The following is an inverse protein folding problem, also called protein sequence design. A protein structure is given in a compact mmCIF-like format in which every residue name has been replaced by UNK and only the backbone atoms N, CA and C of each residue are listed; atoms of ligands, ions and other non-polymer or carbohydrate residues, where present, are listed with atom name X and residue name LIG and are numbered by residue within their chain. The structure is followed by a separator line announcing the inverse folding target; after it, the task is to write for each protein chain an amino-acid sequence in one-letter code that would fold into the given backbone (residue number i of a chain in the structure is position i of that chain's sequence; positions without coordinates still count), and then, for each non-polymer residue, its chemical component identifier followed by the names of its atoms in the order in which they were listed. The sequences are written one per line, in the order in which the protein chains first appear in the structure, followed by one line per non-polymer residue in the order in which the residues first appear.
data_IF_457656355578
#
_entry.id   IF_457656355578
#
_cell.length_a   1.000
_cell.length_b   1.000
_cell.length_c   1.000
_cell.angle_alpha   90.00
_cell.angle_beta   90.00
_cell.angle_gamma   90.00
#
_symmetry.space_group_name_H-M   'P 1'
#
loop_
_entity.id
_entity.type
_entity.pdbx_description
1 polymer ?
#
# COMPACT_ATOMS: atom_id res chain seq x y z
N UNK A 1 8.48 20.53 -6.33
CA UNK A 1 7.81 19.88 -5.39
C UNK A 1 6.61 19.11 -5.95
N UNK A 2 6.55 18.03 -5.28
CA UNK A 2 5.13 17.31 -5.88
C UNK A 2 3.59 18.02 -5.70
N UNK A 3 3.04 17.95 -6.92
CA UNK A 3 1.78 18.55 -7.13
C UNK A 3 1.28 17.96 -7.34
N UNK A 4 -0.46 17.70 -7.14
CA UNK A 4 -1.63 17.10 -7.34
C UNK A 4 -2.07 18.12 -8.67
N UNK A 5 -1.85 17.50 -9.58
CA UNK A 5 -2.06 18.14 -11.16
C UNK A 5 -3.47 18.12 -11.73
N UNK A 6 -4.29 17.14 -10.94
CA UNK A 6 -5.88 16.97 -11.30
C UNK A 6 -5.84 15.60 -10.63
N UNK A 7 -7.46 15.16 -10.89
CA UNK A 7 -7.88 14.24 -10.08
C UNK A 7 -9.25 13.01 -11.51
N UNK A 8 -8.88 11.76 -10.75
CA UNK A 8 -9.54 10.92 -12.21
C UNK A 8 -10.88 10.12 -11.24
N UNK A 9 -12.21 9.98 -11.05
CA UNK A 9 -12.55 9.19 -11.29
C UNK A 9 -13.82 7.92 -11.77
N UNK A 10 -13.30 7.22 -11.53
CA UNK A 10 -13.73 5.93 -12.23
C UNK A 10 -14.28 4.31 -11.86
N UNK A 11 -14.71 3.85 -12.71
CA UNK A 11 -15.74 2.59 -12.11
C UNK A 11 -14.31 1.65 -12.17
N UNK A 12 -14.47 0.21 -11.21
CA UNK A 12 -13.17 -0.89 -11.92
C UNK A 12 -13.94 -1.72 -11.92
N UNK A 13 -15.11 -1.94 -12.98
CA UNK A 13 -15.74 -3.51 -12.48
C UNK A 13 -14.79 -4.29 -13.79
N UNK A 14 -14.65 -5.70 -13.11
CA UNK A 14 -13.97 -6.53 -13.98
C UNK A 14 -14.26 -6.67 -15.29
N UNK A 15 -15.43 -6.58 -15.87
CA UNK A 15 -15.81 -6.69 -17.06
C UNK A 15 -15.46 -5.86 -18.35
N UNK A 16 -15.15 -4.22 -17.90
CA UNK A 16 -14.51 -3.29 -18.68
C UNK A 16 -13.03 -4.10 -19.25
N UNK A 17 -12.25 -4.44 -17.93
CA UNK A 17 -10.65 -5.08 -18.30
C UNK A 17 -10.64 -6.10 -19.27
N UNK A 18 -12.02 -7.28 -19.05
CA UNK A 18 -11.80 -8.37 -19.98
C UNK A 18 -12.47 -7.79 -21.59
N UNK A 19 -13.39 -6.81 -21.16
CA UNK A 19 -13.72 -6.36 -22.84
C UNK A 19 -12.74 -5.75 -23.81
N UNK A 20 -11.82 -5.19 -22.46
CA UNK A 20 -10.85 -4.54 -23.76
C UNK A 20 -9.37 -6.05 -23.89
N UNK A 21 -9.03 -7.04 -23.25
CA UNK A 21 -8.44 -7.77 -23.37
C UNK A 21 -8.82 -8.70 -24.32
N UNK A 22 -10.34 -9.14 -24.93
CA UNK A 22 -10.53 -9.30 -25.60
C UNK A 22 -11.00 -8.92 -27.03
N UNK A 23 -10.83 -7.23 -27.06
CA UNK A 23 -10.97 -6.27 -28.27
C UNK A 23 -12.03 -6.29 -28.52
N UNK A 24 -13.10 -6.13 -27.49
CA UNK A 24 -14.70 -5.85 -27.67
C UNK A 24 -14.83 -4.17 -27.86
N UNK A 25 -14.15 -3.31 -28.21
CA UNK A 25 -13.81 -1.68 -27.58
C UNK A 25 -14.92 -1.22 -28.66
N UNK A 26 -15.31 -2.50 -29.71
CA UNK A 26 -16.63 -1.79 -30.68
C UNK A 26 -17.68 -2.23 -31.21
N UNK A 27 -17.52 -3.32 -30.31
CA UNK A 27 -18.97 -3.90 -29.88
C UNK A 27 -20.28 -2.67 -28.69
N UNK A 28 -21.48 -2.61 -29.29
CA UNK A 28 -22.63 -1.93 -29.24
C UNK A 28 -22.23 -1.95 -27.73
N UNK A 29 -22.50 -2.87 -27.16
CA UNK A 29 -22.42 -2.59 -25.47
C UNK A 29 -21.76 -2.01 -24.79
N UNK A 30 -20.15 -2.29 -25.52
CA UNK A 30 -18.78 -1.91 -25.13
C UNK A 30 -18.49 0.01 -25.41
N UNK A 31 -19.21 0.06 -26.65
CA UNK A 31 -18.02 1.09 -27.26
C UNK A 31 -18.23 2.35 -26.50
N UNK A 32 -19.67 2.84 -26.35
CA UNK A 32 -19.62 3.73 -25.23
C UNK A 32 -18.94 4.21 -24.32
N UNK A 33 -18.50 2.77 -23.20
CA UNK A 33 -17.26 3.11 -22.36
C UNK A 33 -16.05 3.49 -22.62
N UNK A 34 -15.38 2.73 -24.11
CA UNK A 34 -14.60 2.92 -24.65
C UNK A 34 -14.52 3.91 -25.21
N UNK A 35 -15.31 4.55 -25.81
CA UNK A 35 -15.02 6.46 -25.96
C UNK A 35 -15.15 7.59 -24.97
N UNK A 36 -15.60 6.43 -23.94
CA UNK A 36 -15.65 7.79 -22.48
C UNK A 36 -14.28 8.02 -21.84
N UNK A 37 -13.45 6.68 -22.41
CA UNK A 37 -12.16 7.01 -21.74
C UNK A 37 -11.52 7.69 -22.93
N UNK A 38 -11.53 7.91 -24.00
CA UNK A 38 -10.75 8.90 -25.16
C UNK A 38 -10.36 10.06 -24.68
N UNK A 39 -11.09 10.66 -24.03
CA UNK A 39 -10.63 12.32 -23.52
C UNK A 39 -9.77 12.28 -21.93
N UNK A 40 -10.18 10.86 -21.39
CA UNK A 40 -9.15 11.18 -20.44
C UNK A 40 -7.69 10.42 -20.74
N UNK A 41 -7.75 9.42 -21.55
CA UNK A 41 -6.29 8.87 -22.20
C UNK A 41 -5.92 9.68 -22.69
N UNK A 42 -6.09 11.47 -23.38
CA UNK A 42 -5.85 12.25 -24.03
C UNK A 42 -5.21 13.33 -23.33
N UNK A 43 -6.20 13.45 -21.86
CA UNK A 43 -5.56 14.78 -20.81
C UNK A 43 -4.92 14.01 -20.00
N UNK A 44 -4.02 12.55 -19.79
CA UNK A 44 -3.19 11.82 -19.14
C UNK A 44 -2.14 12.24 -20.40
N UNK A 45 -2.19 12.07 -21.34
CA UNK A 45 -1.06 12.19 -22.85
C UNK A 45 -0.45 13.74 -22.45
N UNK A 46 -1.26 14.73 -22.17
CA UNK A 46 -1.09 15.81 -21.99
C UNK A 46 -0.13 16.23 -20.80
N UNK A 47 -0.49 15.35 -19.82
CA UNK A 47 -0.24 16.41 -18.54
C UNK A 47 0.95 15.50 -17.81
N UNK A 48 0.97 13.90 -18.56
CA UNK A 48 2.27 13.10 -18.38
C UNK A 48 2.30 12.83 -16.73
N UNK A 49 1.36 12.63 -16.00
CA UNK A 49 1.91 12.99 -14.64
C UNK A 49 2.76 11.24 -14.16
N UNK A 50 4.31 11.75 -13.41
CA UNK A 50 5.13 10.98 -12.99
C UNK A 50 4.05 9.87 -11.80
N UNK A 51 2.95 10.17 -11.35
CA UNK A 51 2.45 8.73 -10.75
C UNK A 51 1.24 9.07 -10.27
N UNK A 52 0.22 8.07 -10.76
CA UNK A 52 -1.47 7.66 -10.14
C UNK A 52 -1.30 7.06 -8.74
N UNK A 53 -1.90 7.84 -7.62
CA UNK A 53 -1.83 7.29 -6.71
C UNK A 53 -3.40 7.04 -6.84
N UNK A 54 -3.49 5.26 -6.51
CA UNK A 54 -4.53 4.74 -6.79
C UNK A 54 -5.77 4.30 -5.91
N UNK A 55 -6.93 5.02 -5.66
CA UNK A 55 -7.31 4.67 -4.42
C UNK A 55 -8.28 3.47 -4.57
N UNK A 56 -8.31 2.62 -4.04
CA UNK A 56 -9.08 1.17 -4.86
C UNK A 56 -9.39 0.04 -3.71
N UNK A 57 -10.49 -0.86 -3.65
CA UNK A 57 -10.78 -2.02 -3.12
C UNK A 57 -9.84 -3.11 -3.42
N UNK A 58 -9.55 -4.21 -2.54
CA UNK A 58 -9.29 -5.79 -3.35
C UNK A 58 -10.68 -6.50 -3.26
N UNK A 59 -10.93 -7.16 -3.82
CA UNK A 59 -12.10 -8.29 -3.80
C UNK A 59 -11.60 -9.38 -3.36
N UNK A 60 -11.32 -9.54 -1.88
CA UNK A 60 -10.84 -10.66 -1.45
C UNK A 60 -9.62 -11.66 -2.45
N UNK A 61 -8.75 -10.88 -3.09
CA UNK A 61 -7.79 -11.39 -3.66
C UNK A 61 -6.34 -11.59 -2.96
N UNK A 62 -6.51 -10.46 -2.56
CA UNK A 62 -4.59 -9.92 -1.37
C UNK A 62 -4.79 -9.58 -0.32
N UNK A 63 -5.96 -9.14 -0.07
CA UNK A 63 -6.46 -8.86 1.41
C UNK A 63 -7.67 -9.99 2.00
N UNK A 64 -7.00 -10.49 3.02
CA UNK A 64 -8.44 -11.50 3.27
C UNK A 64 -8.58 -11.20 4.79
N UNK A 65 -10.22 -11.66 5.06
CA UNK A 65 -10.71 -11.49 6.38
C UNK A 65 -9.68 -12.04 8.04
N UNK A 66 -8.21 -12.48 7.59
CA UNK A 66 -7.67 -13.01 9.05
C UNK A 66 -6.39 -11.78 9.09
N UNK A 67 -6.33 -10.83 8.02
CA UNK A 67 -6.00 -9.39 7.92
C UNK A 67 -6.07 -8.42 7.02
N UNK A 68 -7.80 -7.71 7.91
CA UNK A 68 -8.44 -6.65 6.97
C UNK A 68 -8.41 -5.05 7.33
N UNK A 69 -7.78 -4.64 6.81
CA UNK A 69 -7.30 -2.91 7.30
C UNK A 69 -8.31 -2.18 6.76
N UNK A 70 -8.68 -1.11 7.44
CA UNK A 70 -9.33 -0.38 6.95
C UNK A 70 -9.01 0.95 6.09
N UNK A 71 -7.78 1.00 6.22
CA UNK A 71 -6.49 1.39 5.18
C UNK A 71 -5.43 0.92 4.90
N UNK A 72 -4.71 0.34 3.74
CA UNK A 72 -3.49 -0.22 3.28
C UNK A 72 -2.87 0.71 2.11
N UNK A 73 -1.40 1.39 2.56
CA UNK A 73 -0.68 2.23 1.45
C UNK A 73 0.18 0.94 1.20
N UNK A 74 0.36 0.85 -0.73
CA UNK A 74 1.61 0.16 -0.83
C UNK A 74 2.62 1.26 -0.76
N UNK A 75 4.11 0.80 -0.38
CA UNK A 75 5.07 1.21 -0.35
C UNK A 75 6.61 -0.03 -1.28
N UNK A 76 5.76 -0.61 -1.49
CA UNK A 76 6.63 -1.33 -2.17
C UNK A 76 7.29 -0.80 -4.09
N UNK A 77 7.96 -1.68 -4.41
CA UNK A 77 9.00 -0.31 -5.84
C UNK A 77 7.94 -1.33 -6.79
N UNK A 78 7.22 -2.27 -7.09
CA UNK A 78 6.78 -2.82 -8.16
C UNK A 78 5.21 -3.50 -7.68
N UNK A 79 4.46 -3.91 -8.65
CA UNK A 79 3.29 -4.41 -7.89
C UNK A 79 2.81 -5.27 -9.49
N UNK A 80 2.28 -6.72 -9.37
CA UNK A 80 1.79 -7.41 -10.44
C UNK A 80 0.61 -7.86 -10.62
N UNK A 81 -0.16 -8.32 -11.56
CA UNK A 81 -1.38 -8.41 -11.48
C UNK A 81 -1.92 -9.99 -10.83
N UNK A 82 -2.96 -9.75 -9.92
CA UNK A 82 -3.16 -10.80 -8.88
C UNK A 82 -4.24 -11.73 -10.21
N UNK A 83 -4.22 -13.09 -9.35
CA UNK A 83 -4.98 -13.84 -10.29
C UNK A 83 -6.60 -14.34 -9.40
N UNK A 84 -7.21 -14.00 -9.96
CA UNK A 84 -8.64 -13.93 -9.77
C UNK A 84 -9.32 -14.99 -9.90
N UNK A 85 -8.49 -16.66 -9.64
CA UNK A 85 -9.49 -17.79 -10.11
C UNK A 85 -9.46 -17.89 -11.93
N UNK A 86 -9.43 -16.78 -12.56
CA UNK A 86 -9.51 -17.10 -13.70
C UNK A 86 -8.73 -17.59 -14.78
N UNK A 87 -7.15 -17.06 -13.76
CA UNK A 87 -5.75 -16.81 -14.31
C UNK A 87 -5.14 -15.21 -14.72
N UNK A 88 -4.16 -14.69 -14.38
CA UNK A 88 -3.64 -13.74 -14.38
C UNK A 88 -4.00 -12.66 -15.34
N UNK A 89 -4.67 -11.39 -15.34
CA UNK A 89 -4.24 -11.08 -16.78
C UNK A 89 -3.20 -10.66 -17.69
N UNK A 90 -2.66 -10.61 -18.79
CA UNK A 90 -1.49 -10.11 -19.42
C UNK A 90 -0.59 -8.94 -19.51
N UNK A 91 -0.76 -8.45 -18.58
CA UNK A 91 -0.62 -7.00 -18.25
C UNK A 91 1.28 -7.26 -17.44
N UNK A 92 1.86 -5.76 -18.44
CA UNK A 92 3.22 -5.84 -17.48
C UNK A 92 3.09 -5.72 -15.89
N UNK A 93 3.94 -5.53 -15.04
CA UNK A 93 4.47 -5.38 -13.85
C UNK A 93 4.05 -3.93 -13.58
N UNK A 94 3.60 -3.24 -12.31
CA UNK A 94 3.41 -1.91 -12.73
C UNK A 94 4.56 -1.62 -12.07
N UNK A 95 5.85 -0.25 -11.75
CA UNK A 95 6.40 0.12 -11.53
C UNK A 95 5.79 1.29 -9.87
N UNK A 96 6.31 1.22 -8.80
CA UNK A 96 5.31 1.53 -7.45
C UNK A 96 6.71 2.85 -6.75
N UNK A 97 6.31 3.63 -6.49
CA UNK A 97 6.75 5.09 -5.91
C UNK A 97 7.16 5.11 -4.72
N UNK A 98 7.97 4.27 -4.12
CA UNK A 98 7.93 3.57 -3.08
C UNK A 98 8.56 4.78 -1.73
N UNK A 99 9.48 5.88 -2.52
CA UNK A 99 9.82 7.22 -1.79
C UNK A 99 8.55 7.80 -1.51
N UNK A 100 8.25 8.57 -2.34
CA UNK A 100 6.71 9.19 -2.34
C UNK A 100 5.88 8.53 -1.29
N UNK A 101 5.73 6.92 -1.51
CA UNK A 101 4.56 6.50 -0.98
C UNK A 101 4.93 6.17 1.01
N UNK A 102 6.57 5.90 0.92
CA UNK A 102 6.67 6.23 2.29
C UNK A 102 6.59 7.89 3.36
N UNK A 103 6.72 8.80 1.92
CA UNK A 103 6.56 10.09 2.84
C UNK A 103 5.17 10.44 3.37
N UNK A 104 4.32 9.74 2.13
CA UNK A 104 3.03 9.82 2.82
C UNK A 104 2.19 9.11 3.65
N UNK A 105 2.81 7.87 3.65
CA UNK A 105 2.65 6.75 5.02
C UNK A 105 3.16 7.25 6.21
N UNK A 106 4.07 8.18 6.02
CA UNK A 106 4.60 8.92 7.63
C UNK A 106 4.01 10.06 7.87
N UNK A 107 3.80 10.33 7.07
CA UNK A 107 2.23 11.94 7.02
C UNK A 107 1.19 11.21 7.53
N UNK A 108 0.66 10.62 7.15
CA UNK A 108 -0.86 9.89 7.41
C UNK A 108 -0.99 9.73 8.76
N UNK A 109 0.40 9.09 9.14
CA UNK A 109 0.80 8.54 10.44
C UNK A 109 0.97 9.37 11.67
N UNK A 110 1.44 10.71 11.26
CA UNK A 110 2.10 12.19 11.98
C UNK A 110 0.63 12.69 12.13
N UNK A 111 -0.50 12.55 11.38
CA UNK A 111 -1.81 13.05 11.15
C UNK A 111 -2.96 12.34 11.89
N UNK A 112 -2.63 10.96 12.42
CA UNK A 112 -2.94 10.51 13.15
C UNK A 112 -4.05 9.31 12.65
N UNK A 113 -3.52 8.87 11.56
CA UNK A 113 -4.35 8.16 10.74
C UNK A 113 -3.80 6.57 10.79
N UNK A 114 -4.65 5.74 11.12
CA UNK A 114 -4.14 4.47 10.99
C UNK A 114 -4.02 3.42 9.81
N UNK A 115 -2.60 3.44 9.37
CA UNK A 115 -2.27 3.41 8.55
C UNK A 115 -1.76 1.69 8.41
N UNK A 116 -2.01 0.87 7.34
CA UNK A 116 -1.65 -0.55 7.08
C UNK A 116 -0.43 0.12 5.99
N UNK A 117 0.95 -0.72 5.95
CA UNK A 117 1.88 -0.73 5.11
C UNK A 117 1.58 -2.03 4.18
N UNK A 118 1.83 -2.17 2.81
CA UNK A 118 2.42 -3.35 2.31
C UNK A 118 3.42 -3.24 1.29
N UNK A 119 3.84 -4.14 1.09
CA UNK A 119 4.94 -4.86 -0.11
C UNK A 119 4.59 -5.60 -1.02
N UNK A 120 4.68 -6.00 -2.31
CA UNK A 120 4.65 -7.32 -3.15
C UNK A 120 3.84 -7.81 -3.38
N UNK A 121 2.23 -7.07 -2.66
CA UNK A 121 1.00 -8.03 -3.02
C UNK A 121 0.79 -7.96 -4.73
N UNK A 122 -0.16 -8.58 -4.59
CA UNK A 122 -0.38 -8.46 -6.20
C UNK A 122 -2.07 -7.42 -5.93
N UNK A 123 -2.31 -6.66 -7.36
CA UNK A 123 -2.99 -6.35 -7.11
C UNK A 123 -4.37 -6.64 -8.12
N UNK A 124 -5.47 -6.59 -7.51
CA UNK A 124 -6.51 -7.22 -8.46
C UNK A 124 -7.15 -6.46 -9.53
N UNK A 125 -8.35 -6.76 -10.12
CA UNK A 125 -9.18 -5.51 -10.61
C UNK A 125 -9.63 -4.41 -10.06
N UNK A 126 -9.68 -4.32 -9.17
CA UNK A 126 -9.99 -2.69 -8.61
C UNK A 126 -8.94 -1.75 -9.04
N UNK A 127 -7.98 -2.23 -9.05
CA UNK A 127 -6.63 -1.28 -9.41
C UNK A 127 -5.95 -1.61 -11.11
N UNK A 128 -6.28 -2.94 -11.63
CA UNK A 128 -5.63 -3.00 -12.95
C UNK A 128 -6.51 -3.05 -14.29
N UNK A 129 -7.94 -3.27 -14.11
CA UNK A 129 -9.21 -2.82 -15.19
C UNK A 129 -8.86 -1.07 -15.08
N UNK A 130 -9.16 -0.52 -14.22
CA UNK A 130 -9.41 1.08 -14.54
C UNK A 130 -7.69 1.65 -14.71
N UNK A 131 -7.07 0.75 -14.25
CA UNK A 131 -5.45 1.16 -14.64
C UNK A 131 -5.28 1.04 -16.40
N UNK A 132 -5.86 0.09 -16.56
CA UNK A 132 -5.26 -0.39 -18.33
C UNK A 132 -6.43 0.41 -19.07
N UNK A 133 -7.23 0.85 -18.60
CA UNK A 133 -7.97 1.85 -19.69
C UNK A 133 -7.55 3.15 -19.32
N UNK A 134 -7.18 3.80 -18.49
CA UNK A 134 -6.59 4.56 -18.48
C UNK A 134 -4.96 4.89 -19.23
N UNK A 135 -4.17 4.02 -19.84
CA UNK A 135 -2.75 4.54 -19.81
C UNK A 135 -2.63 3.05 -20.67
N UNK A 136 -1.63 3.13 -22.07
CA UNK A 136 -1.55 2.63 -22.97
C UNK A 136 -0.26 1.66 -21.84
N UNK A 137 -0.25 0.25 -22.44
CA UNK A 137 0.96 -0.19 -21.37
C UNK A 137 1.77 -1.38 -22.46
N UNK A 138 1.25 -1.56 -23.43
CA UNK A 138 2.00 -2.56 -24.61
C UNK A 138 3.38 -2.43 -24.60
N UNK A 139 4.11 -1.04 -24.28
CA UNK A 139 5.36 -0.98 -23.81
C UNK A 139 6.11 -0.93 -23.04
N UNK A 140 4.85 -1.15 -22.11
CA UNK A 140 5.29 -0.79 -20.37
C UNK A 140 4.10 0.53 -19.77
N UNK A 141 4.29 0.58 -18.31
CA UNK A 141 3.52 1.69 -18.03
C UNK A 141 4.10 3.11 -18.27
N UNK A 142 3.72 4.45 -18.39
CA UNK A 142 4.08 5.51 -18.95
C UNK A 142 4.79 5.85 -17.96
N UNK A 143 3.92 5.65 -16.41
CA UNK A 143 4.46 6.24 -14.93
C UNK A 143 4.38 5.76 -14.05
N UNK A 144 4.62 5.70 -12.54
CA UNK A 144 4.74 4.84 -11.28
C UNK A 144 3.10 4.74 -10.64
N UNK A 145 2.53 3.59 -10.15
CA UNK A 145 1.47 4.09 -9.09
C UNK A 145 1.70 4.10 -7.81
N UNK A 146 0.90 4.13 -6.70
CA UNK A 146 0.69 4.19 -5.45
C UNK A 146 -0.39 3.98 -5.14
N UNK A 147 -0.67 2.29 -4.61
CA UNK A 147 -1.93 1.81 -4.54
C UNK A 147 -2.65 2.15 -3.18
N UNK A 148 -3.69 2.75 -2.66
CA UNK A 148 -4.09 2.60 -1.37
C UNK A 148 -5.12 2.30 -1.65
N UNK A 149 -4.98 1.00 -0.74
CA UNK A 149 -6.80 -0.18 -0.64
C UNK A 149 -7.02 0.54 0.47
N UNK A 150 -8.72 0.10 0.37
CA UNK A 150 -9.95 0.86 0.89
C UNK A 150 -10.63 -0.19 1.48
N UNK A 151 -10.89 -1.00 2.81
CA UNK A 151 -11.59 -1.74 3.41
C UNK A 151 -12.99 -1.57 3.56
N UNK A 152 -13.30 -2.09 2.53
CA UNK A 152 -15.20 -1.91 2.14
C UNK A 152 -16.04 -3.03 2.24
N UNK A 153 -15.72 -4.11 2.35
CA UNK A 153 -16.51 -5.37 2.01
C UNK A 153 -16.73 -6.02 3.24
N UNK A 154 -15.88 -5.63 4.50
CA UNK A 154 -16.83 -6.17 6.11
C UNK A 154 -16.74 -4.69 6.63
N UNK A 155 -17.80 -4.78 7.36
CA UNK A 155 -17.69 -3.53 7.90
C UNK A 155 -17.80 -4.24 9.74
N UNK A 156 -17.55 -3.80 10.66
CA UNK A 156 -17.41 -1.27 9.95
C UNK A 156 -16.37 -0.85 9.12
N UNK A 157 -17.37 -0.40 8.22
CA UNK A 157 -16.10 0.31 6.99
C UNK A 157 -16.09 1.73 7.68
N UNK A 158 -14.79 2.44 6.84
CA UNK A 158 -14.35 3.88 7.00
C UNK A 158 -16.48 4.77 6.65
N UNK A 159 -15.86 5.77 7.43
CA UNK A 159 -16.95 6.48 6.95
C UNK A 159 -16.77 7.15 5.84
N UNK A 160 -17.82 7.83 5.45
CA UNK A 160 -17.57 9.28 4.06
C UNK A 160 -16.76 10.15 4.29
N UNK A 161 -16.97 10.82 5.92
CA UNK A 161 -16.45 12.07 6.71
C UNK A 161 -15.11 11.14 6.70
N UNK A 162 -14.38 10.35 7.12
CA UNK A 162 -12.97 9.60 7.75
C UNK A 162 -12.45 9.60 5.73
N UNK A 163 -13.23 9.15 4.99
CA UNK A 163 -12.68 9.32 3.60
C UNK A 163 -12.37 10.06 3.31
N UNK A 164 -13.08 11.23 3.03
CA UNK A 164 -12.90 12.90 3.10
C UNK A 164 -11.75 13.49 3.23
N UNK A 165 -11.42 13.59 4.99
CA UNK A 165 -10.22 13.94 5.57
C UNK A 165 -9.32 13.32 5.49
N UNK A 166 -9.17 11.72 5.14
CA UNK A 166 -7.99 10.47 4.49
C UNK A 166 -7.59 11.69 3.55
N UNK A 167 -8.12 11.79 2.15
CA UNK A 167 -8.52 12.75 1.46
C UNK A 167 -7.49 13.94 1.78
N UNK A 168 -7.51 15.00 2.58
CA UNK A 168 -7.41 16.16 2.53
C UNK A 168 -5.46 15.73 3.82
N UNK A 169 -5.30 14.95 4.37
CA UNK A 169 -4.28 14.51 4.42
C UNK A 169 -3.48 13.90 3.14
N UNK A 170 -3.67 12.94 2.84
CA UNK A 170 -2.87 13.09 1.49
C UNK A 170 -2.43 14.21 0.12
N UNK A 171 -3.28 15.14 0.46
CA UNK A 171 -3.13 16.27 -0.41
C UNK A 171 -1.75 16.67 0.59
N UNK A 172 -1.70 17.34 1.59
CA UNK A 172 -0.92 18.15 2.77
C UNK A 172 0.30 17.13 2.62
N UNK A 173 0.59 15.67 2.52
CA UNK A 173 1.56 14.81 2.55
C UNK A 173 2.08 15.21 0.80
N UNK A 174 1.46 14.84 0.13
CA UNK A 174 1.85 15.13 -1.66
C UNK A 174 2.70 16.32 -1.53
N UNK A 175 1.99 17.73 -1.37
CA UNK A 175 2.59 18.78 -1.57
C UNK A 175 3.67 18.72 -0.47
N UNK A 176 3.88 18.39 0.31
CA UNK A 176 5.23 18.15 1.08
C UNK A 176 6.52 17.51 1.00
N UNK A 177 5.96 16.53 0.02
CA UNK A 177 7.25 15.61 -0.71
C UNK A 177 8.32 16.88 -1.26
N UNK A 178 9.70 16.60 -1.11
CA UNK A 178 10.72 17.89 -1.43
C UNK A 178 10.92 17.26 -3.06
N UNK A 179 10.38 16.38 -4.14
CA UNK A 179 10.86 16.02 -5.47
C UNK A 179 9.63 17.00 -6.14
N UNK A 180 10.29 17.56 -7.49
CA UNK A 180 9.66 18.00 -8.17
C UNK A 180 8.73 16.87 -8.77
N UNK A 181 7.31 16.70 -9.04
CA UNK A 181 6.32 15.37 -9.30
C UNK A 181 5.54 15.76 -9.45
N UNK A 182 4.64 15.35 -10.74
CA UNK A 182 2.87 15.83 -11.00
C UNK A 182 2.38 14.44 -10.75
N UNK A 183 1.14 14.52 -9.94
CA UNK A 183 0.84 13.37 -9.45
C UNK A 183 -0.61 13.56 -9.69
N UNK A 184 -1.32 12.61 -10.04
CA UNK A 184 -2.80 12.03 -10.30
C UNK A 184 -3.39 11.56 -9.47
N UNK A 185 -4.74 11.97 -8.28
CA UNK A 185 -5.57 10.93 -7.80
C UNK A 185 -6.25 10.24 -8.84
N UNK A 186 -6.42 8.76 -8.59
CA UNK A 186 -7.13 8.35 -9.50
C UNK A 186 -8.05 7.29 -8.04
N UNK A 187 -9.36 7.78 -8.03
CA UNK A 187 -10.43 6.82 -7.26
C UNK A 187 -11.18 5.79 -7.95
N UNK A 188 -11.43 4.56 -7.80
CA UNK A 188 -12.09 3.46 -8.16
C UNK A 188 -13.01 3.57 -7.45
N UNK A 189 -14.16 2.30 -8.06
CA UNK A 189 -15.24 1.90 -7.56
C UNK A 189 -16.51 2.14 -8.26
N UNK A 190 -17.50 0.95 -7.77
CA UNK A 190 -18.82 1.11 -8.81
C UNK A 190 -19.99 2.33 -7.87
N UNK A 191 -20.66 3.12 -9.05
CA UNK A 191 -22.00 3.47 -8.66
C UNK A 191 -22.76 2.74 -8.26
N UNK A 192 -24.14 3.05 -8.34
CA UNK A 192 -24.77 2.37 -7.77
C UNK A 192 -24.99 1.09 -8.30
N UNK A 193 -24.94 -0.14 -7.28
CA UNK A 193 -24.91 -1.46 -7.79
C UNK A 193 -25.55 -2.65 -6.56
N UNK A 194 -25.91 -3.53 -6.51
CA UNK A 194 -25.92 -4.94 -5.08
C UNK A 194 -26.14 -5.65 -6.10
N UNK A 195 -25.36 -6.88 -5.78
CA UNK A 195 -24.64 -7.86 -6.48
C UNK A 195 -25.10 -9.45 -5.78
N UNK A 196 -25.75 -9.09 -4.13
CA UNK A 196 -25.97 -10.60 -3.43
C UNK A 196 -27.46 -10.02 -2.90
N UNK A 197 -28.22 -10.99 -2.93
CA UNK A 197 -29.22 -11.20 -1.45
C UNK A 197 -31.03 -10.45 -2.70
N UNK A 198 -31.35 -10.39 -2.40
CA UNK A 198 -33.27 -10.14 -2.63
C UNK A 198 -33.18 -8.73 -4.06
N UNK A 199 -31.97 -7.88 -3.34
CA UNK A 199 -31.59 -6.99 -4.17
C UNK A 199 -30.84 -6.82 -5.05
N UNK A 200 -30.49 -7.82 -5.42
CA UNK A 200 -29.46 -8.09 -6.49
C UNK A 200 -29.50 -7.30 -7.80
N UNK A 201 -29.37 -6.51 -8.52
CA UNK A 201 -29.26 -5.91 -9.66
C UNK A 201 -29.85 -4.30 -9.52
N UNK A 202 -30.01 -4.50 -8.03
CA UNK A 202 -30.01 -2.88 -7.85
C UNK A 202 -29.34 -1.59 -8.84
N UNK A 203 -30.07 -0.65 -9.17
CA UNK A 203 -29.39 0.82 -9.50
C UNK A 203 -30.29 2.20 -9.65
N UNK A 204 -29.58 2.68 -9.21
CA UNK A 204 -30.31 3.98 -8.91
C UNK A 204 -29.70 5.39 -9.98
N UNK A 205 -30.04 5.15 -10.98
CA UNK A 205 -29.59 5.98 -12.02
C UNK A 205 -29.71 7.45 -11.72
N UNK A 206 -31.05 8.34 -10.75
CA UNK A 206 -30.96 9.41 -10.36
C UNK A 206 -30.41 9.82 -9.03
N UNK A 207 -29.75 9.00 -8.50
CA UNK A 207 -28.93 9.19 -7.34
C UNK A 207 -27.33 8.95 -7.80
N UNK A 208 -26.93 8.11 -8.81
CA UNK A 208 -25.66 8.24 -9.24
C UNK A 208 -25.57 9.93 -10.21
N UNK A 209 -26.06 10.10 -11.08
CA UNK A 209 -26.29 11.54 -11.23
C UNK A 209 -26.00 12.83 -9.92
N UNK A 210 -26.82 12.75 -9.08
CA UNK A 210 -27.09 13.44 -7.89
C UNK A 210 -25.41 13.43 -7.02
N UNK A 211 -25.09 12.13 -6.97
CA UNK A 211 -23.79 12.32 -6.16
C UNK A 211 -22.89 12.33 -7.33
N UNK A 212 -22.98 12.26 -8.46
CA UNK A 212 -21.40 12.95 -9.16
C UNK A 212 -21.43 14.61 -9.22
N UNK A 213 -22.75 15.03 -9.08
CA UNK A 213 -23.37 16.78 -8.96
C UNK A 213 -22.48 17.22 -7.42
N UNK A 214 -23.22 16.34 -6.60
CA UNK A 214 -22.45 16.75 -5.06
C UNK A 214 -20.97 16.78 -5.19
N UNK A 215 -20.37 15.75 -5.84
CA UNK A 215 -19.08 15.05 -5.58
C UNK A 215 -18.20 16.95 -5.97
N UNK A 216 -18.42 17.08 -7.19
CA UNK A 216 -18.39 18.53 -7.98
C UNK A 216 -18.58 19.80 -6.72
N UNK A 217 -19.60 19.80 -6.60
CA UNK A 217 -20.10 20.72 -5.95
C UNK A 217 -20.25 21.45 -4.24
N UNK A 218 -20.32 19.79 -4.07
CA UNK A 218 -20.66 19.80 -2.58
C UNK A 218 -20.51 18.73 -1.89
N UNK A 219 -19.14 18.27 -1.90
CA UNK A 219 -18.89 17.16 -1.28
C UNK A 219 -18.80 17.10 0.22
N UNK A 220 -19.43 18.17 1.13
CA UNK A 220 -19.43 17.81 2.63
C UNK A 220 -20.99 17.26 3.25
N UNK A 221 -21.56 17.74 1.69
CA UNK A 221 -22.73 17.29 1.92
C UNK A 221 -23.10 15.57 1.62
N UNK A 222 -22.28 14.88 0.61
CA UNK A 222 -21.96 13.62 0.89
C UNK A 222 -21.17 12.53 2.27
N UNK A 223 -20.39 13.21 2.88
CA UNK A 223 -19.50 13.25 4.24
C UNK A 223 -20.65 13.34 5.01
N UNK A 224 -21.84 13.41 5.27
CA UNK A 224 -23.07 13.43 6.40
C UNK A 224 -23.36 12.14 6.34
N UNK A 225 -23.23 11.50 5.12
CA UNK A 225 -24.06 10.08 4.57
C UNK A 225 -23.75 9.26 5.66
N UNK A 226 -24.48 8.61 5.79
CA UNK A 226 -24.50 7.25 6.72
C UNK A 226 -24.07 6.15 5.74
N UNK A 227 -23.86 4.96 6.10
CA UNK A 227 -23.50 3.67 5.50
C UNK A 227 -25.06 2.77 4.73
N UNK A 228 -26.06 3.38 5.97
CA UNK A 228 -27.09 2.70 5.60
C UNK A 228 -28.20 3.85 4.57
N UNK A 229 -27.82 5.37 4.91
CA UNK A 229 -27.97 6.17 3.26
C UNK A 229 -27.47 5.70 2.39
N UNK A 230 -26.20 5.54 1.69
CA UNK A 230 -25.51 5.10 0.89
C UNK A 230 -26.27 3.87 0.37
N UNK A 231 -26.18 2.67 1.57
CA UNK A 231 -26.56 1.45 0.70
C UNK A 231 -28.34 1.53 0.35
N UNK A 232 -29.27 2.51 0.96
CA UNK A 232 -30.34 2.80 0.68
C UNK A 232 -30.49 2.89 -0.56
N UNK A 233 -29.54 4.32 -1.34
CA UNK A 233 -29.42 5.42 -2.30
C UNK A 233 -28.80 3.92 -3.13
N UNK A 234 -27.57 3.36 -2.91
CA UNK A 234 -26.88 3.26 -4.25
C UNK A 234 -26.72 1.62 -4.49
N UNK A 235 -27.35 0.94 -3.00
CA UNK A 235 -27.05 -0.19 -3.07
C UNK A 235 -25.84 -0.46 -2.38
N UNK A 236 -25.38 -2.18 -1.31
CA UNK A 236 -25.04 -2.19 -0.41
C UNK A 236 -23.42 -2.33 -1.26
N UNK A 237 -23.09 -2.86 -2.15
CA UNK A 237 -21.44 -2.82 -2.69
C UNK A 237 -21.41 -1.30 -3.29
N UNK A 238 -22.12 -0.14 -2.93
CA UNK A 238 -22.02 1.02 -3.43
C UNK A 238 -21.52 1.83 -2.15
N UNK A 239 -20.98 1.04 -1.15
CA UNK A 239 -19.91 1.88 0.01
C UNK A 239 -19.05 2.68 -0.87
N UNK A 240 -18.21 1.69 -2.22
CA UNK A 240 -17.04 2.07 -2.63
C UNK A 240 -17.07 3.24 -2.91
N UNK A 241 -18.34 4.34 -3.11
CA UNK A 241 -17.79 5.51 -3.47
C UNK A 241 -17.51 6.21 -2.49
N UNK A 242 -17.17 6.11 -1.29
CA UNK A 242 -16.81 6.86 -0.11
C UNK A 242 -15.16 6.67 -0.90
N UNK A 243 -14.09 5.69 -1.61
CA UNK A 243 -12.98 5.78 -2.27
C UNK A 243 -13.20 7.22 -2.87
N UNK A 244 -14.35 8.02 -3.24
CA UNK A 244 -14.27 8.91 -4.56
C UNK A 244 -14.31 10.15 -3.32
N UNK A 245 -14.66 10.02 -2.26
CA UNK A 245 -14.39 10.79 -1.49
C UNK A 245 -13.12 11.04 -0.68
N UNK A 246 -12.43 10.27 -0.71
CA UNK A 246 -10.93 10.29 -0.35
C UNK A 246 -9.88 11.16 -1.66
N UNK A 247 -10.18 11.03 -3.31
CA UNK A 247 -9.83 11.70 -4.02
C UNK A 247 -10.38 13.11 -3.73
N UNK A 248 -11.53 13.47 -3.84
CA UNK A 248 -12.13 14.84 -3.43
C UNK A 248 -11.81 15.77 -2.68
N UNK A 249 -11.34 14.83 -1.26
CA UNK A 249 -10.86 15.54 -0.53
C UNK A 249 -9.42 15.98 -0.54
N UNK A 250 -8.75 15.12 -1.56
CA UNK A 250 -6.84 15.32 -1.68
C UNK A 250 -7.15 16.67 -2.74
N UNK A 251 -8.43 17.17 -3.82
CA UNK A 251 -8.52 17.91 -4.02
C UNK A 251 -8.72 19.68 -3.86
N UNK A 252 -8.55 20.82 -3.83
CA UNK A 252 -9.03 22.17 -3.68
C UNK A 252 -10.52 21.99 -3.30
N UNK A 253 -10.89 22.93 -2.48
CA UNK A 253 -12.21 22.96 -2.41
C UNK A 253 -12.68 23.09 -3.78
N UNK A 254 -12.10 24.15 -5.01
CA UNK A 254 -13.18 24.67 -5.85
C UNK A 254 -12.13 23.35 -7.32
N UNK A 255 -13.13 22.71 -8.46
CA UNK A 255 -12.30 21.72 -9.08
C UNK A 255 -13.41 22.31 -10.08
N UNK A 256 -12.40 22.07 -11.04
CA UNK A 256 -13.13 22.16 -12.75
C UNK A 256 -13.68 20.43 -13.06
N UNK A 257 -14.93 20.13 -13.67
CA UNK A 257 -15.26 18.99 -14.27
C UNK A 257 -14.74 19.16 -15.66
N UNK A 258 -13.64 18.48 -16.14
CA UNK A 258 -13.45 18.51 -17.70
C UNK A 258 -14.06 17.67 -18.45
N UNK A 259 -14.26 17.05 -17.66
CA UNK A 259 -15.15 15.54 -18.45
C UNK A 259 -15.82 14.76 -18.03
N UNK A 260 -16.72 14.25 -18.07
CA UNK A 260 -17.60 13.21 -16.98
C UNK A 260 -19.01 12.64 -17.98
N UNK A 261 -18.80 11.21 -18.04
CA UNK A 261 -19.54 10.29 -18.94
C UNK A 261 -20.29 9.63 -17.28
N UNK A 262 -21.56 8.98 -17.97
CA UNK A 262 -22.40 7.73 -17.14
C UNK A 262 -22.93 6.56 -17.73
N UNK A 263 -22.69 5.53 -17.72
CA UNK A 263 -23.15 4.21 -18.31
C UNK A 263 -23.68 2.99 -17.12
N UNK A 264 -24.93 2.71 -17.72
CA UNK A 264 -25.01 1.45 -17.12
C UNK A 264 -25.55 0.09 -18.14
N UNK A 265 -24.38 -0.83 -18.62
CA UNK A 265 -24.45 -1.87 -19.06
C UNK A 265 -25.27 -2.91 -18.78
N UNK A 266 -25.21 -3.24 -17.39
CA UNK A 266 -25.63 -4.26 -16.57
C UNK A 266 -26.05 -3.79 -15.34
N UNK A 267 -25.29 -4.61 -14.39
CA UNK A 267 -25.58 -4.70 -12.97
C UNK A 267 -24.78 -3.42 -12.39
N UNK A 268 -24.01 -2.96 -12.40
CA UNK A 268 -23.07 -1.39 -11.95
C UNK A 268 -23.27 -0.32 -12.80
N UNK A 269 -23.90 1.17 -12.20
CA UNK A 269 -23.32 2.56 -12.61
C UNK A 269 -22.13 2.45 -12.52
N UNK A 270 -21.93 2.87 -14.01
CA UNK A 270 -20.28 2.70 -14.30
C UNK A 270 -20.26 4.48 -15.02
N UNK A 271 -19.11 4.97 -14.34
CA UNK A 271 -18.89 6.80 -14.78
C UNK A 271 -17.35 7.16 -14.66
N UNK A 272 -16.90 8.13 -15.76
CA UNK A 272 -15.80 8.53 -15.76
C UNK A 272 -15.55 10.12 -15.61
N UNK A 273 -14.87 10.46 -14.76
CA UNK A 273 -14.96 11.75 -14.62
C UNK A 273 -13.19 12.54 -14.72
N UNK A 274 -13.03 13.23 -14.91
CA UNK A 274 -11.76 14.34 -14.90
C UNK A 274 -12.09 15.55 -14.13
N UNK A 275 -11.04 15.94 -13.52
CA UNK A 275 -11.21 16.94 -12.26
C UNK A 275 -9.64 17.95 -12.17
N UNK A 276 -9.78 19.18 -12.86
CA UNK A 276 -8.41 20.21 -12.34
C UNK A 276 -8.57 20.82 -10.94
N UNK A 277 -7.53 21.38 -10.34
CA UNK A 277 -8.33 22.76 -9.31
C UNK A 277 -8.56 24.10 -10.44
N UNK A 278 -9.59 24.84 -9.72
CA UNK A 278 -10.19 25.59 -10.31
C UNK A 278 -9.47 26.95 -9.87
N UNK A 279 -8.78 26.95 -9.44
CA UNK A 279 -7.59 27.82 -8.68
C UNK A 279 -6.02 27.58 -8.68
N UNK A 280 -4.90 28.15 -9.05
CA UNK A 280 -3.51 27.74 -8.79
C UNK A 280 -3.82 27.84 -7.37
N UNK A 281 -2.55 26.96 -6.94
CA UNK A 281 -2.31 27.61 -5.73
C UNK A 281 -1.16 28.37 -5.61
N UNK A 282 -1.36 29.56 -4.10
CA UNK A 282 -0.43 30.22 -4.10
C UNK A 282 1.03 29.69 -3.37
N UNK A 283 1.89 29.96 -4.49
CA UNK A 283 3.16 29.12 -4.15
C UNK A 283 3.82 29.44 -2.77
N UNK A 284 3.82 30.97 -2.33
CA UNK A 284 3.99 31.19 -1.16
C UNK A 284 3.68 30.87 -0.03
N UNK A 285 2.02 30.50 0.25
CA UNK A 285 1.31 29.82 1.47
C UNK A 285 2.10 28.54 1.48
N UNK A 286 2.01 27.74 0.28
CA UNK A 286 2.11 26.63 0.08
C UNK A 286 3.48 26.49 0.46
N UNK A 287 4.75 26.70 0.37
CA UNK A 287 6.09 26.82 0.65
C UNK A 287 6.09 26.75 2.64
N UNK A 288 5.19 27.78 2.82
CA UNK A 288 5.22 27.95 4.56
C UNK A 288 4.75 27.06 5.03
N UNK A 289 3.08 26.15 4.77
CA UNK A 289 2.74 25.27 4.90
C UNK A 289 3.12 23.68 4.85
N UNK A 290 4.34 23.48 3.80
CA UNK A 290 5.23 22.70 3.82
C UNK A 290 6.17 22.74 4.95
N UNK A 291 6.84 23.93 5.08
CA UNK A 291 7.59 23.36 6.00
C UNK A 291 7.28 23.12 6.91
N UNK A 292 6.26 23.40 7.83
CA UNK A 292 5.23 23.28 9.11
C UNK A 292 4.82 21.63 9.20
N UNK A 293 4.61 21.11 7.86
CA UNK A 293 4.47 19.61 7.52
C UNK A 293 5.27 18.83 7.55
N UNK A 294 6.33 19.00 6.92
CA UNK A 294 7.59 18.63 7.26
C UNK A 294 8.06 18.62 8.91
N UNK A 295 7.99 19.74 9.20
CA UNK A 295 8.79 19.10 10.75
C UNK A 295 7.50 18.58 12.11
N UNK A 296 6.18 18.78 11.64
CA UNK A 296 5.21 17.64 12.04
C UNK A 296 5.64 16.15 11.82
N UNK A 297 5.99 16.27 10.88
CA UNK A 297 6.35 14.48 10.56
C UNK A 297 7.21 14.05 10.83
N UNK A 298 8.88 15.20 11.50
CA UNK A 298 10.23 14.88 11.56
C UNK A 298 9.75 14.53 13.28
N UNK A 299 8.31 14.95 14.41
CA UNK A 299 8.49 14.36 15.41
C UNK A 299 8.43 13.31 15.77
N UNK A 300 7.70 12.15 14.73
CA UNK A 300 8.00 10.82 15.25
C UNK A 300 8.43 10.01 15.53
N UNK A 301 10.14 10.95 15.01
CA UNK A 301 11.52 10.13 15.46
C UNK A 301 12.10 11.05 16.18
N UNK A 302 11.87 12.27 16.74
CA UNK A 302 12.96 13.22 17.09
C UNK A 302 13.58 12.97 18.23
N UNK A 303 14.93 13.07 18.10
CA UNK A 303 15.72 12.48 19.19
C UNK A 303 15.75 10.97 19.47
N UNK A 304 14.61 10.29 18.94
CA UNK A 304 15.21 8.85 18.93
C UNK A 304 16.33 8.19 18.34
N UNK A 305 16.50 8.80 16.90
CA UNK A 305 18.16 8.77 16.27
C UNK A 305 18.81 9.06 16.60
N UNK A 306 19.00 9.69 17.59
CA UNK A 306 19.96 10.42 18.62
C UNK A 306 20.54 9.32 19.66
N UNK A 307 19.56 8.63 19.48
CA UNK A 307 20.45 8.10 21.12
C UNK A 307 21.03 7.05 20.43
N UNK A 308 22.51 7.03 21.20
CA UNK A 308 23.22 6.36 20.78
C UNK A 308 23.93 4.75 21.18
N UNK A 309 23.62 4.24 19.93
CA UNK A 309 23.32 2.26 19.97
C UNK A 309 22.06 2.00 19.56
N UNK A 310 21.23 2.87 19.51
CA UNK A 310 19.71 2.79 19.27
C UNK A 310 19.40 2.88 17.76
N UNK A 311 19.02 1.66 16.70
CA UNK A 311 18.29 1.33 15.43
C UNK A 311 17.00 1.30 15.56
N UNK A 312 15.87 2.22 15.17
CA UNK A 312 14.51 2.33 14.72
C UNK A 312 14.76 1.50 13.30
N UNK A 313 13.50 0.48 13.97
CA UNK A 313 12.95 0.27 12.64
C UNK A 313 12.21 0.85 12.08
N UNK A 314 12.59 1.98 10.95
CA UNK A 314 11.50 2.68 10.39
C UNK A 314 10.83 2.42 9.40
N UNK A 315 9.97 2.77 8.51
CA UNK A 315 8.94 2.27 7.39
C UNK A 315 10.02 2.19 6.12
N UNK A 316 11.34 2.98 5.82
CA UNK A 316 12.32 3.21 5.22
C UNK A 316 12.94 1.86 5.37
N UNK A 317 13.41 1.74 6.53
CA UNK A 317 14.35 0.50 6.98
C UNK A 317 14.13 -0.44 6.29
N UNK A 318 12.20 -1.13 7.12
CA UNK A 318 11.43 -2.14 6.56
C UNK A 318 11.49 -2.28 4.67
N UNK A 319 11.26 -1.32 4.27
CA UNK A 319 11.19 -1.60 3.20
C UNK A 319 12.67 -1.73 2.47
N UNK A 320 13.53 -1.01 2.26
CA UNK A 320 14.88 -1.18 2.06
C UNK A 320 15.28 -2.44 2.37
N UNK A 321 15.40 -3.19 3.42
CA UNK A 321 15.82 -4.50 4.17
C UNK A 321 14.62 -5.49 3.97
N UNK A 322 13.39 -5.13 3.15
CA UNK A 322 12.83 -6.24 3.26
C UNK A 322 13.03 -7.85 2.82
N UNK A 323 13.79 -7.89 1.80
CA UNK A 323 14.21 -8.98 1.54
C UNK A 323 15.02 -10.14 2.59
N UNK A 324 15.98 -9.43 3.04
CA UNK A 324 16.56 -9.97 4.53
C UNK A 324 15.62 -10.33 5.95
N UNK A 325 14.67 -9.39 5.97
CA UNK A 325 13.79 -9.50 6.94
C UNK A 325 12.74 -10.62 6.21
N UNK A 326 12.16 -10.56 5.67
CA UNK A 326 11.28 -11.67 4.98
C UNK A 326 11.97 -13.24 5.06
N UNK A 327 13.23 -13.18 4.49
CA UNK A 327 13.84 -14.06 4.46
C UNK A 327 14.42 -15.18 6.12
N UNK A 328 14.54 -13.98 7.05
CA UNK A 328 14.83 -14.89 8.59
C UNK A 328 13.34 -14.86 9.27
N UNK A 329 12.07 -14.07 8.42
CA UNK A 329 10.95 -14.31 9.02
C UNK A 329 10.25 -16.05 8.47
N UNK A 330 10.73 -16.72 7.69
CA UNK A 330 10.22 -17.87 6.83
C UNK A 330 11.04 -18.61 8.32
N UNK A 331 11.91 -18.58 8.95
CA UNK A 331 12.33 -19.42 10.12
C UNK A 331 10.75 -19.82 10.89
N UNK A 332 10.32 -19.20 11.10
CA UNK A 332 9.01 -19.65 11.84
C UNK A 332 8.17 -20.89 10.81
N UNK A 333 8.56 -21.23 9.92
CA UNK A 333 7.70 -22.42 9.41
C UNK A 333 9.03 -23.67 9.27
N UNK A 334 8.34 -24.46 9.86
CA UNK A 334 8.88 -25.86 9.95
C UNK A 334 10.00 -26.11 9.33
N UNK A 335 9.30 -26.59 7.74
CA UNK A 335 10.03 -27.16 6.53
C UNK A 335 10.81 -26.23 5.90
N UNK A 336 10.95 -24.84 6.13
CA UNK A 336 11.94 -23.53 5.79
C UNK A 336 13.24 -24.01 7.22
N UNK A 337 12.48 -23.98 8.07
CA UNK A 337 14.14 -24.22 9.23
C UNK A 337 15.04 -25.62 8.74
N UNK A 338 14.15 -26.98 8.50
CA UNK A 338 15.20 -27.88 8.16
C UNK A 338 16.16 -27.77 6.84
N UNK A 339 15.48 -27.00 5.60
CA UNK A 339 15.85 -26.82 4.37
C UNK A 339 17.36 -25.60 5.20
N UNK A 340 17.19 -24.41 5.77
CA UNK A 340 17.93 -23.77 6.04
C UNK A 340 19.08 -24.26 7.08
N UNK A 341 18.72 -25.30 8.10
CA UNK A 341 19.69 -26.53 9.04
C UNK A 341 20.47 -27.09 7.75
N UNK A 342 19.80 -27.91 7.17
CA UNK A 342 20.69 -28.85 5.82
C UNK A 342 21.56 -28.13 5.22
N UNK A 343 21.25 -26.84 4.45
CA UNK A 343 21.59 -26.07 3.36
C UNK A 343 21.42 -24.62 3.54
N UNK A 344 21.94 -24.13 3.89
CA UNK A 344 21.73 -22.23 4.35
C UNK A 344 22.01 -22.05 2.88
N UNK A 345 23.36 -22.38 2.18
CA UNK A 345 23.63 -21.49 0.91
C UNK A 345 22.33 -21.71 -0.12
N UNK A 346 21.98 -22.70 -0.15
CA UNK A 346 20.66 -23.13 -1.32
C UNK A 346 19.53 -22.41 -0.96
N UNK A 347 19.28 -21.80 0.49
CA UNK A 347 18.35 -21.29 0.98
C UNK A 347 18.43 -19.77 0.98
N UNK A 348 19.83 -19.47 0.61
CA UNK A 348 20.19 -17.85 0.38
C UNK A 348 20.04 -17.78 -0.66
N UNK A 349 20.71 -18.51 -2.01
CA UNK A 349 20.23 -18.53 -3.36
C UNK A 349 18.79 -17.93 -3.61
N UNK A 350 18.01 -18.92 -3.65
CA UNK A 350 16.65 -18.97 -4.05
C UNK A 350 16.08 -17.78 -3.39
N UNK A 351 16.48 -17.17 -2.04
CA UNK A 351 15.92 -16.28 -1.43
C UNK A 351 16.23 -14.57 -2.37
N UNK A 352 17.69 -14.69 -3.19
CA UNK A 352 18.23 -13.14 -3.88
C UNK A 352 18.85 -12.78 -2.88
N UNK A 353 19.59 -13.66 -1.82
CA UNK A 353 20.12 -12.86 -0.58
C UNK A 353 21.47 -12.61 -1.20
N UNK A 354 21.94 -11.00 -0.94
CA UNK A 354 23.11 -10.60 -1.05
C UNK A 354 24.56 -11.26 -0.48
N UNK A 355 25.63 -11.03 -1.44
CA UNK A 355 26.89 -11.73 -0.50
C UNK A 355 27.36 -11.04 1.29
N UNK A 356 26.64 -9.59 1.19
CA UNK A 356 27.07 -9.23 2.44
C UNK A 356 25.88 -9.75 3.07
N UNK A 357 24.74 -10.09 3.00
CA UNK A 357 23.58 -10.18 3.73
C UNK A 357 23.62 -12.23 4.14
N UNK A 358 24.26 -12.89 3.38
CA UNK A 358 25.19 -14.49 3.14
C UNK A 358 25.82 -14.33 4.68
N UNK A 359 26.82 -12.97 4.67
CA UNK A 359 28.05 -13.16 5.22
C UNK A 359 27.63 -12.79 6.54
N UNK A 360 26.62 -11.88 6.59
CA UNK A 360 26.39 -11.63 8.56
C UNK A 360 25.48 -12.61 8.96
N UNK A 361 24.65 -13.54 8.02
CA UNK A 361 23.44 -14.44 8.45
C UNK A 361 24.72 -15.15 9.15
N UNK A 362 25.70 -16.18 7.66
CA UNK A 362 26.38 -17.09 8.19
C UNK A 362 27.81 -17.00 9.41
N UNK A 363 28.00 -15.76 9.81
CA UNK A 363 28.95 -15.35 10.78
C UNK A 363 28.11 -15.02 12.13
N UNK A 364 26.83 -15.14 12.07
CA UNK A 364 25.65 -15.12 13.26
C UNK A 364 26.69 -12.90 13.40
N UNK A 365 26.31 -12.64 12.58
CA UNK A 365 27.03 -11.21 13.41
C UNK A 365 25.64 -10.50 13.67
N UNK A 366 25.53 -10.96 14.82
CA UNK A 366 24.02 -10.03 15.59
C UNK A 366 24.37 -8.20 15.59
N UNK A 367 24.74 -7.94 15.84
CA UNK A 367 25.39 -6.44 15.78
C UNK A 367 25.35 -5.53 14.40
N UNK A 368 26.42 -6.96 13.05
CA UNK A 368 26.26 -5.98 11.69
C UNK A 368 24.42 -6.14 11.67
N UNK A 369 24.23 -7.21 11.75
CA UNK A 369 22.69 -7.46 10.95
C UNK A 369 21.86 -6.31 11.66
N UNK A 370 21.75 -6.04 13.08
CA UNK A 370 20.75 -4.66 13.39
C UNK A 370 21.03 -3.26 12.93
N UNK A 371 22.40 -3.37 13.21
CA UNK A 371 22.94 -1.78 12.03
C UNK A 371 22.46 -2.08 10.47
N UNK A 372 22.48 -3.10 9.60
CA UNK A 372 22.40 -3.75 8.59
C UNK A 372 20.52 -3.10 8.23
N UNK A 373 19.54 -3.14 9.80
CA UNK A 373 18.33 -2.76 9.35
C UNK A 373 17.73 -4.35 10.11
N UNK A 374 18.11 -5.63 9.94
CA UNK A 374 16.76 -6.20 10.45
C UNK A 374 16.38 -6.42 12.04
N UNK A 375 15.08 -6.64 11.97
CA UNK A 375 14.33 -6.72 13.05
C UNK A 375 14.99 -7.24 14.18
N UNK A 376 15.18 -6.65 15.54
CA UNK A 376 15.65 -7.40 16.51
C UNK A 376 14.90 -8.68 16.78
N UNK A 377 13.34 -9.21 16.74
CA UNK A 377 12.71 -10.38 17.03
C UNK A 377 12.96 -11.50 15.77
N UNK A 378 13.54 -11.20 14.34
CA UNK A 378 14.01 -11.95 13.86
C UNK A 378 15.04 -12.76 13.92
N UNK A 379 16.03 -11.95 14.71
CA UNK A 379 17.21 -12.13 15.30
C UNK A 379 17.00 -13.28 16.33
N UNK A 380 16.08 -13.14 16.73
CA UNK A 380 15.45 -14.13 18.60
C UNK A 380 14.97 -15.36 17.86
N UNK A 381 14.17 -15.64 16.27
CA UNK A 381 13.72 -16.45 15.85
C UNK A 381 14.93 -17.32 14.87
N UNK A 382 16.06 -16.42 14.54
CA UNK A 382 17.41 -17.29 14.29
C UNK A 382 17.97 -17.87 15.34
N UNK A 383 17.85 -16.99 15.84
CA UNK A 383 19.01 -17.52 18.00
C UNK A 383 18.54 -18.67 17.77
N UNK A 384 16.82 -18.73 18.33
CA UNK A 384 16.04 -19.84 18.42
C UNK A 384 16.46 -21.26 17.33
N UNK A 385 16.90 -21.04 16.51
CA UNK A 385 17.22 -22.03 15.47
C UNK A 385 18.43 -22.54 15.47
N UNK A 386 19.03 -21.52 15.35
CA UNK A 386 20.64 -22.29 15.62
C UNK A 386 21.15 -22.71 17.00
N UNK A 387 20.30 -22.62 17.80
CA UNK A 387 20.48 -22.54 19.19
C UNK A 387 21.44 -21.86 20.08
N UNK A 388 21.40 -20.32 19.94
CA UNK A 388 21.90 -19.04 20.30
C UNK A 388 20.68 -18.58 21.63
N UNK A 389 20.87 -18.11 22.47
CA UNK A 389 19.71 -18.23 23.25
C UNK A 389 20.12 -16.40 23.43
N UNK A 390 19.07 -15.61 23.21
CA UNK A 390 18.66 -14.04 23.64
C UNK A 390 19.71 -13.31 24.62
N UNK A 391 20.21 -14.44 25.43
CA UNK A 391 21.12 -13.38 26.03
C UNK A 391 22.84 -13.37 25.77
N UNK A 392 23.09 -14.35 24.57
CA UNK A 392 24.13 -14.34 23.99
C UNK A 392 24.28 -12.75 22.75
N UNK A 393 22.92 -13.07 22.55
CA UNK A 393 22.65 -12.36 21.16
C UNK A 393 22.88 -10.42 21.89
N UNK A 394 22.03 -10.47 22.92
CA UNK A 394 22.48 -9.54 23.96
C UNK A 394 23.32 -9.00 24.17
N UNK A 395 24.63 -10.29 24.51
CA UNK A 395 26.18 -9.48 24.86
C UNK A 395 27.15 -9.34 23.69
N UNK A 396 26.11 -9.75 22.86
CA UNK A 396 27.57 -9.55 21.46
C UNK A 396 26.74 -8.34 20.74
N UNK A 397 25.72 -8.16 21.12
CA UNK A 397 24.86 -6.33 20.82
C UNK A 397 26.11 -5.63 21.48
N UNK A 398 26.10 -5.61 22.83
CA UNK A 398 26.85 -4.44 23.55
C UNK A 398 28.63 -5.51 23.95
N UNK A 399 29.07 -5.97 22.46
CA UNK A 399 30.26 -6.63 22.28
C UNK A 399 30.87 -6.64 23.70
N UNK A 400 30.40 -7.64 24.61
CA UNK A 400 30.65 -8.21 25.98
C UNK A 400 30.60 -9.69 25.96
N UNK A 401 31.38 -10.27 26.67
CA UNK A 401 31.21 -11.88 26.86
C UNK A 401 29.63 -12.04 27.62
N UNK A 402 29.09 -13.22 27.55
CA UNK A 402 27.86 -13.37 28.32
C UNK A 402 28.08 -13.72 30.09
N UNK A 403 29.37 -14.16 30.38
CA UNK A 403 29.71 -13.59 31.41
C UNK A 403 29.66 -12.04 32.30
N UNK A 404 30.23 -11.55 31.41
CA UNK A 404 30.05 -9.96 31.68
C UNK A 404 28.84 -9.52 31.69
N UNK A 405 27.80 -9.78 30.36
CA UNK A 405 26.90 -8.88 30.51
C UNK A 405 25.85 -9.42 31.59
N UNK A 406 25.92 -10.93 32.26
CA UNK A 406 25.18 -11.24 33.07
C UNK A 406 25.39 -10.95 34.61
N UNK A 407 26.71 -9.87 34.49
CA UNK A 407 27.20 -9.75 35.83
C UNK A 407 26.48 -7.96 36.13
N UNK A 408 25.89 -7.82 34.81
CA UNK A 408 25.29 -6.65 34.91
C UNK A 408 23.57 -6.85 35.40
N UNK A 409 23.07 -7.62 35.58
CA UNK A 409 21.83 -7.85 35.53
C UNK A 409 21.64 -8.06 37.35
N UNK A 410 20.60 -8.05 38.23
CA UNK A 410 20.17 -7.37 39.27
C UNK A 410 19.81 -9.13 39.85
N UNK A 411 19.64 -9.99 39.47
CA UNK A 411 19.61 -11.58 39.79
C UNK A 411 20.24 -12.18 39.23
N UNK A 412 21.68 -12.87 40.10
CA UNK A 412 22.37 -13.64 39.74
C UNK A 412 21.71 -14.52 39.50
N UNK A 413 22.46 -15.49 37.92
CA UNK A 413 21.68 -16.87 37.39
C UNK A 413 20.37 -16.89 36.97
N UNK A 414 19.36 -15.76 36.89
CA UNK A 414 18.93 -15.59 35.75
C UNK A 414 18.85 -15.87 34.40
N UNK A 415 18.34 -17.11 33.69
CA UNK A 415 18.57 -17.26 32.97
C UNK A 415 17.10 -17.04 32.51
N UNK A 416 17.39 -16.17 30.81
CA UNK A 416 15.92 -16.29 29.80
C UNK A 416 16.72 -17.09 28.68
N UNK A 417 15.86 -17.72 28.14
CA UNK A 417 15.69 -18.62 27.07
C UNK A 417 14.62 -18.37 26.26
N UNK A 418 14.42 -18.69 24.79
CA UNK A 418 13.57 -18.54 24.16
C UNK A 418 12.58 -19.90 24.08
N UNK A 419 11.38 -20.03 24.11
CA UNK A 419 10.76 -21.64 24.37
C UNK A 419 10.95 -22.62 23.50
N UNK A 420 11.27 -23.58 23.57
CA UNK A 420 11.83 -24.68 22.71
C UNK A 420 13.55 -24.66 22.49
N UNK A 421 14.03 -24.02 22.84
CA UNK A 421 15.84 -24.08 22.65
C UNK A 421 16.22 -25.06 23.44
N UNK A 422 16.10 -26.01 23.04
CA UNK A 422 17.29 -27.34 23.43
C UNK A 422 18.97 -27.04 23.47
N UNK A 423 19.69 -26.92 24.49
CA UNK A 423 21.15 -26.51 24.56
C UNK A 423 22.10 -27.33 23.44
N UNK A 424 21.19 -28.16 23.00
CA UNK A 424 21.92 -29.02 21.87
C UNK A 424 21.50 -28.96 20.40
N UNK A 425 20.58 -27.50 19.91
CA UNK A 425 21.22 -27.53 18.70
C UNK A 425 21.42 -26.89 18.02
N UNK A 426 22.63 -27.38 17.24
CA UNK A 426 23.84 -26.66 16.62
C UNK A 426 22.78 -26.78 15.46
N UNK A 427 23.25 -25.72 14.19
CA UNK A 427 23.23 -25.79 12.81
C UNK A 427 23.75 -26.84 12.55
N UNK A 428 23.21 -27.68 10.78
CA UNK A 428 23.72 -28.68 10.52
C UNK A 428 25.31 -28.33 9.94
N UNK A 429 25.43 -26.93 9.13
CA UNK A 429 26.59 -27.00 8.67
C UNK A 429 27.48 -26.43 10.20
N UNK A 430 27.09 -26.07 10.95
CA UNK A 430 28.15 -25.53 12.00
C UNK A 430 28.70 -27.16 12.98
N UNK A 431 28.09 -28.57 12.19
CA UNK A 431 28.81 -30.18 12.86
C UNK A 431 29.33 -30.60 11.72
N UNK A 432 29.54 -30.19 10.31
CA UNK A 432 30.41 -30.51 9.50
C UNK A 432 31.85 -29.38 9.46
N UNK A 433 32.22 -28.84 10.06
CA UNK A 433 33.40 -28.10 9.96
C UNK A 433 33.74 -26.98 8.93
N UNK A 434 32.93 -26.77 7.99
CA UNK A 434 33.13 -26.00 6.76
C UNK A 434 32.47 -24.57 7.05
N UNK A 435 33.13 -23.82 7.13
CA UNK A 435 32.97 -22.36 7.41
C UNK A 435 33.07 -21.54 5.98
#
# INVERSE_FOLDING_TARGET
MANIVGAIATSHTPTIGFALDANKQHDQVWAPIFKAYEPVQQWLKEKQPDVLLVVYNDHVTSFFFDHYSAFALGVGDQYQVADEGGGARKLPPVGGHAALARHIGSSLMADEFDMSFFQQKPLDHGCFSPLSMLWEHQDGWPGQIIPLQVGVLQFPVPTARRCYKLGQGLRRAIESYPEDLDVVIVATGGLSHQVHGERAGFNNTPWDHQFLDLLQHDPEALTRLTHAELATLGGLESAEVIMWLIMRGAMPAGVNCLHREYYLPSMTGIAVAVYEPAVAVDATLQAAEKERHLAHIATQLDGIEKLAGTYPFTLETSNRRYRINRYLHQLIQPAFRERFLADPELTFEEAGLSAEERDMISRRDWQAMIRYGVIFFLLEKMGAVVGVSNLHIYAAMRGQSLEDFQKTRNAPGALYSVAGSASDRAADWDKTGTR
#
